data_IF_036820050131
#
_entry.id   IF_036820050131
#
_cell.length_a   1.000
_cell.length_b   1.000
_cell.length_c   1.000
_cell.angle_alpha   90.00
_cell.angle_beta   90.00
_cell.angle_gamma   90.00
#
_symmetry.space_group_name_H-M   'P 1'
#
loop_
_entity.id
_entity.type
_entity.pdbx_description
1 polymer ?
#
# COMPACT_ATOMS: atom_id res chain seq x y z
N UNK A 1 1.32 -44.77 7.25
CA UNK A 1 1.48 -43.64 6.24
C UNK A 1 1.68 -42.44 7.12
N UNK A 2 2.89 -41.61 7.07
CA UNK A 2 3.08 -40.80 8.47
C UNK A 2 1.98 -39.76 7.37
N UNK A 3 1.67 -38.94 8.40
CA UNK A 3 0.42 -38.12 8.11
C UNK A 3 1.46 -36.39 7.41
N UNK A 4 2.87 -36.24 8.07
CA UNK A 4 3.31 -35.08 8.28
C UNK A 4 4.17 -35.02 6.69
N UNK A 5 4.07 -33.74 5.96
CA UNK A 5 5.16 -33.82 5.39
C UNK A 5 6.50 -33.94 5.58
N UNK A 6 7.12 -34.46 4.69
CA UNK A 6 8.72 -34.79 4.97
C UNK A 6 9.76 -33.44 4.97
N UNK A 7 8.89 -32.16 4.92
CA UNK A 7 9.69 -30.74 5.53
C UNK A 7 8.90 -29.89 5.52
N UNK A 8 8.51 -29.30 6.92
CA UNK A 8 7.71 -28.10 6.54
C UNK A 8 7.66 -26.82 6.07
N UNK A 9 6.63 -26.91 5.68
CA UNK A 9 6.79 -25.51 4.96
C UNK A 9 6.96 -23.89 5.46
N UNK A 10 7.44 -23.15 4.43
CA UNK A 10 7.69 -22.01 4.96
C UNK A 10 6.73 -21.21 5.62
N UNK A 11 7.39 -20.25 6.60
CA UNK A 11 6.32 -19.74 7.71
C UNK A 11 5.41 -18.31 6.65
N UNK A 12 4.39 -18.38 7.01
CA UNK A 12 3.85 -16.99 6.66
C UNK A 12 4.44 -15.79 6.64
N UNK A 13 4.36 -14.83 5.83
CA UNK A 13 4.94 -13.65 6.04
C UNK A 13 4.38 -12.51 7.33
N UNK A 14 5.26 -12.37 7.88
CA UNK A 14 4.87 -11.24 8.50
C UNK A 14 4.62 -9.89 8.51
N UNK A 15 3.38 -8.58 8.13
CA UNK A 15 2.84 -8.23 7.24
C UNK A 15 2.08 -6.98 8.16
N UNK A 16 2.70 -6.29 8.87
CA UNK A 16 1.85 -5.20 9.38
C UNK A 16 1.35 -4.47 8.68
N UNK A 17 -0.07 -3.68 8.28
CA UNK A 17 -0.76 -2.81 8.22
C UNK A 17 -0.60 -1.69 8.89
N UNK A 18 -0.10 -0.56 8.13
CA UNK A 18 0.65 0.63 8.93
C UNK A 18 0.24 1.87 7.68
N UNK A 19 0.12 2.64 8.26
CA UNK A 19 0.15 4.25 7.54
C UNK A 19 -0.40 5.16 8.40
N UNK A 20 -0.19 6.57 8.61
CA UNK A 20 -0.86 7.38 9.06
C UNK A 20 0.16 8.89 8.94
N UNK A 21 -1.18 10.02 9.49
CA UNK A 21 -0.58 11.10 9.07
C UNK A 21 0.21 11.89 7.76
N UNK A 22 1.53 11.20 7.57
CA UNK A 22 2.28 12.21 5.89
C UNK A 22 3.10 10.96 5.58
N UNK A 23 3.60 10.77 4.85
CA UNK A 23 3.82 10.35 3.59
C UNK A 23 5.44 10.20 4.24
N UNK A 24 6.27 10.74 5.13
CA UNK A 24 7.68 10.66 5.46
C UNK A 24 7.60 9.72 6.82
N UNK A 25 6.40 10.26 7.58
CA UNK A 25 6.20 9.52 9.04
C UNK A 25 5.70 7.97 8.87
N UNK A 26 5.06 7.67 7.62
CA UNK A 26 4.98 6.40 7.85
C UNK A 26 6.03 5.81 7.03
N UNK A 27 6.81 6.06 6.54
CA UNK A 27 8.19 5.71 5.82
C UNK A 27 9.30 5.25 7.14
N UNK A 28 8.86 6.14 8.26
CA UNK A 28 10.01 6.05 9.37
C UNK A 28 9.49 5.15 10.18
N UNK A 29 8.28 5.00 10.33
CA UNK A 29 7.03 3.79 10.59
C UNK A 29 7.84 2.14 10.37
N UNK A 30 7.85 2.62 8.52
CA UNK A 30 8.07 1.26 8.06
C UNK A 30 9.43 0.95 8.31
N UNK A 31 10.89 1.71 8.29
CA UNK A 31 11.78 1.32 8.39
C UNK A 31 12.18 1.17 9.82
N UNK A 32 11.55 1.51 10.58
CA UNK A 32 11.65 1.21 12.07
C UNK A 32 11.01 -0.01 12.37
N UNK A 33 9.67 -0.69 11.31
CA UNK A 33 9.54 -2.11 11.86
C UNK A 33 10.00 -3.15 10.62
N UNK A 34 10.77 -2.77 10.09
CA UNK A 34 11.03 -3.23 9.13
C UNK A 34 12.55 -3.72 9.83
N UNK A 35 13.21 -2.85 10.46
CA UNK A 35 14.38 -2.86 11.35
C UNK A 35 14.42 -3.97 12.77
N UNK A 36 12.78 -3.91 13.16
CA UNK A 36 12.48 -4.99 14.20
C UNK A 36 12.21 -6.34 13.73
N UNK A 37 12.34 -6.73 12.22
CA UNK A 37 11.88 -8.15 11.64
C UNK A 37 11.10 -8.02 11.01
N UNK A 38 9.73 -7.08 10.72
CA UNK A 38 8.73 -7.37 10.00
C UNK A 38 9.60 -7.67 8.39
N UNK A 39 8.77 -8.66 7.84
CA UNK A 39 9.52 -9.16 6.70
C UNK A 39 8.71 -9.07 5.38
N UNK A 40 7.27 -8.00 5.01
CA UNK A 40 7.50 -7.43 3.97
C UNK A 40 6.08 -5.93 4.71
N UNK A 41 5.67 -4.99 3.66
CA UNK A 41 5.02 -3.95 3.83
C UNK A 41 3.38 -4.15 3.79
N UNK A 42 2.67 -3.55 4.14
CA UNK A 42 1.17 -3.39 4.11
C UNK A 42 0.72 -1.91 4.27
N UNK A 43 0.37 -1.28 3.29
CA UNK A 43 0.00 0.37 3.08
C UNK A 43 -1.32 0.56 3.61
N UNK A 44 -1.93 0.87 4.78
CA UNK A 44 -2.96 2.01 4.96
C UNK A 44 -3.04 3.63 3.96
N UNK A 45 -3.72 3.71 3.05
CA UNK A 45 -4.65 5.21 2.41
C UNK A 45 -4.98 5.80 3.18
N UNK A 46 -4.90 7.18 3.40
CA UNK A 46 -6.48 7.59 3.70
C UNK A 46 -7.66 7.49 3.26
N UNK A 47 -8.75 8.56 3.79
CA UNK A 47 -10.09 8.20 3.03
C UNK A 47 -10.19 9.19 2.02
N UNK A 48 -9.45 10.32 1.55
CA UNK A 48 -9.25 11.18 0.44
C UNK A 48 -8.97 9.97 -0.68
N UNK A 49 -7.13 9.91 -0.52
CA UNK A 49 -6.83 8.64 -1.55
C UNK A 49 -7.65 7.78 -1.86
N UNK A 50 -8.43 6.63 -1.01
CA UNK A 50 -9.34 5.81 -1.13
C UNK A 50 -10.59 5.91 -2.17
N UNK A 51 -10.68 7.39 -2.11
CA UNK A 51 -12.02 7.52 -2.81
C UNK A 51 -11.59 8.50 -4.14
N UNK A 52 -10.42 8.76 -4.40
CA UNK A 52 -10.20 9.72 -5.59
C UNK A 52 -9.94 11.11 -5.23
N UNK A 53 -9.75 11.90 -4.08
CA UNK A 53 -9.81 13.37 -3.55
C UNK A 53 -8.67 13.62 -3.10
N UNK A 54 -7.76 14.81 -3.80
CA UNK A 54 -6.73 15.50 -3.88
C UNK A 54 -7.05 15.84 -2.20
N UNK A 55 -6.24 16.37 -1.57
CA UNK A 55 -6.06 16.53 -0.22
C UNK A 55 -6.75 18.37 0.24
N UNK A 56 -6.66 19.11 -0.47
CA UNK A 56 -7.35 20.50 -0.90
C UNK A 56 -8.65 20.28 -1.27
N UNK A 57 -8.99 18.94 -2.18
CA UNK A 57 -10.61 19.16 -2.27
C UNK A 57 -11.47 19.22 -0.87
N UNK A 58 -12.43 19.85 -1.33
CA UNK A 58 -13.76 20.05 -0.09
C UNK A 58 -13.91 19.00 0.75
N UNK A 59 -14.34 18.15 -0.01
CA UNK A 59 -14.65 17.04 0.57
C UNK A 59 -13.70 15.94 1.34
N UNK A 60 -12.41 16.10 1.21
CA UNK A 60 -10.96 15.75 1.52
C UNK A 60 -11.16 16.24 3.33
N UNK A 61 -11.29 17.50 3.16
CA UNK A 61 -11.51 18.45 4.40
C UNK A 61 -11.23 17.23 5.72
N UNK A 62 -10.44 17.54 6.86
CA UNK A 62 -10.62 16.80 8.64
C UNK A 62 -10.52 14.70 7.52
N UNK A 63 -10.75 14.54 6.88
CA UNK A 63 -10.15 13.16 6.82
C UNK A 63 -8.36 13.20 6.19
N UNK A 64 -7.93 13.97 5.60
CA UNK A 64 -6.37 13.77 5.37
C UNK A 64 -5.58 13.44 6.07
N UNK A 65 -4.90 12.07 5.80
CA UNK A 65 -4.07 12.09 7.17
C UNK A 65 -4.69 10.97 7.88
N UNK A 66 -5.60 10.92 8.31
CA UNK A 66 -6.09 10.61 9.27
C UNK A 66 -6.00 9.04 9.67
N UNK A 67 -6.72 8.11 8.73
CA UNK A 67 -6.79 6.69 9.15
C UNK A 67 -5.82 5.83 8.38
N UNK A 68 -5.09 6.31 7.23
CA UNK A 68 -3.92 6.16 6.84
C UNK A 68 -3.21 7.27 6.14
N UNK A 69 -1.85 7.18 5.41
CA UNK A 69 -1.10 8.06 4.88
C UNK A 69 -1.92 8.40 3.44
N UNK A 70 -1.93 9.78 3.51
CA UNK A 70 -2.58 10.64 2.08
C UNK A 70 -1.12 10.56 0.96
N UNK A 71 -1.79 9.78 0.23
CA UNK A 71 -1.12 9.97 -1.85
C UNK A 71 -1.60 10.59 -2.44
N UNK A 72 -1.58 11.90 -3.24
CA UNK A 72 -2.15 12.78 -4.42
C UNK A 72 -0.71 12.75 -5.94
N UNK A 73 0.23 12.38 -5.43
CA UNK A 73 1.30 12.56 -6.77
C UNK A 73 2.11 11.83 -6.59
N UNK A 74 3.24 11.42 -7.69
CA UNK A 74 4.81 10.88 -7.64
C UNK A 74 5.50 11.26 -6.33
N UNK A 75 5.91 12.42 -5.89
CA UNK A 75 6.67 12.86 -4.85
C UNK A 75 6.15 12.24 -3.68
N UNK A 76 5.17 12.20 -3.12
CA UNK A 76 4.61 11.50 -2.04
C UNK A 76 4.72 9.90 -2.08
N UNK A 77 4.76 9.27 -3.27
CA UNK A 77 4.62 8.12 -3.27
C UNK A 77 6.03 7.62 -2.90
N UNK A 78 7.26 8.43 -3.75
CA UNK A 78 8.51 8.71 -3.79
C UNK A 78 8.81 8.82 -2.50
N UNK A 79 8.62 9.74 -1.64
CA UNK A 79 8.73 9.87 -0.36
C UNK A 79 8.11 8.73 0.77
N UNK A 80 7.14 8.16 0.49
CA UNK A 80 6.64 6.90 1.30
C UNK A 80 7.99 5.90 1.45
N UNK A 81 8.30 5.72 0.17
CA UNK A 81 8.89 4.46 0.01
C UNK A 81 10.56 4.96 -0.21
N UNK A 82 11.01 5.84 0.61
CA UNK A 82 12.26 6.62 0.36
C UNK A 82 12.73 5.60 1.40
N UNK A 83 14.18 4.64 0.48
CA UNK A 83 15.39 4.50 1.04
C UNK A 83 14.62 2.74 1.65
N UNK A 84 13.73 2.19 1.07
CA UNK A 84 13.04 1.11 1.24
C UNK A 84 13.39 -0.10 -0.18
N UNK A 85 14.16 -1.07 -0.02
CA UNK A 85 14.45 -1.58 -1.06
C UNK A 85 13.35 -2.15 -1.80
N UNK A 86 12.56 -1.97 -2.65
CA UNK A 86 11.47 -2.44 -3.25
C UNK A 86 11.58 -3.59 -4.07
N UNK A 87 12.92 -4.40 -4.54
CA UNK A 87 13.32 -5.18 -5.39
C UNK A 87 13.64 -6.24 -4.45
N UNK A 88 13.49 -6.09 -2.87
CA UNK A 88 13.77 -7.01 -1.79
C UNK A 88 12.45 -7.62 -1.19
N UNK A 89 11.15 -6.47 -1.39
CA UNK A 89 10.23 -6.30 -0.34
C UNK A 89 9.00 -7.20 -1.10
N UNK A 90 8.26 -7.36 -0.26
CA UNK A 90 6.99 -8.17 -0.86
C UNK A 90 6.13 -6.48 -0.09
N UNK A 91 5.29 -6.10 -0.89
CA UNK A 91 4.66 -5.09 -0.61
C UNK A 91 3.02 -5.21 -1.00
N UNK A 92 2.11 -4.75 0.02
CA UNK A 92 0.57 -5.11 -0.24
C UNK A 92 0.07 -3.73 -0.04
N UNK A 93 -0.48 -3.14 -0.93
CA UNK A 93 -1.43 -2.02 -0.82
C UNK A 93 -3.08 -2.11 -1.08
N UNK A 94 -3.50 -1.70 0.14
CA UNK A 94 -4.72 -1.96 0.32
C UNK A 94 -5.75 -0.64 -0.42
N UNK A 95 -5.90 -1.06 -1.65
CA UNK A 95 -6.53 -0.09 -2.64
C UNK A 95 -7.37 -0.74 -3.47
N UNK A 96 -8.60 0.20 -3.74
CA UNK A 96 -9.55 -0.40 -4.44
C UNK A 96 -9.83 0.41 -5.65
N UNK A 97 -10.94 1.26 -5.41
CA UNK A 97 -11.44 2.37 -6.43
C UNK A 97 -10.01 3.14 -7.15
N UNK A 98 -9.51 3.36 -6.54
CA UNK A 98 -7.93 4.32 -6.99
C UNK A 98 -6.95 3.65 -7.46
N UNK A 99 -6.75 2.26 -7.08
CA UNK A 99 -5.96 0.74 -7.01
C UNK A 99 -4.81 1.08 -8.84
N UNK A 100 -5.60 1.44 -9.43
CA UNK A 100 -4.68 1.68 -10.88
C UNK A 100 -3.68 2.19 -10.94
N UNK A 101 -4.46 3.89 -10.22
CA UNK A 101 -3.35 5.32 -9.64
C UNK A 101 -2.48 4.73 -8.91
N UNK A 102 -2.42 4.04 -8.13
CA UNK A 102 -1.52 4.05 -6.82
C UNK A 102 -0.32 3.10 -7.39
N UNK A 103 -1.29 2.19 -8.09
CA UNK A 103 -0.10 0.94 -8.83
C UNK A 103 0.71 1.65 -9.81
N UNK A 104 0.36 2.63 -10.57
CA UNK A 104 1.25 3.46 -11.51
C UNK A 104 2.28 4.25 -10.63
N UNK A 105 1.47 5.10 -9.57
CA UNK A 105 2.76 5.54 -8.70
C UNK A 105 3.67 4.82 -8.28
N UNK A 106 3.22 3.27 -7.56
CA UNK A 106 4.32 2.75 -6.96
C UNK A 106 5.36 2.01 -8.11
N UNK A 107 4.85 2.19 -9.25
CA UNK A 107 5.82 1.37 -9.94
C UNK A 107 6.87 2.57 -10.56
N UNK A 108 6.28 3.60 -10.48
CA UNK A 108 7.27 4.70 -11.31
C UNK A 108 8.50 4.78 -9.81
N UNK A 109 7.49 5.01 -8.58
CA UNK A 109 8.79 5.16 -7.52
C UNK A 109 9.58 4.09 -7.68
N UNK A 110 9.42 3.02 -8.28
CA UNK A 110 10.44 1.55 -8.39
C UNK A 110 11.22 1.74 -9.20
N UNK A 111 11.10 2.41 -10.59
CA UNK A 111 11.80 2.97 -11.66
C UNK A 111 12.12 3.91 -11.42
N UNK A 112 12.11 4.61 -10.36
CA UNK A 112 12.96 6.06 -9.80
C UNK A 112 14.51 5.66 -9.07
N UNK A 113 13.78 4.59 -8.71
CA UNK A 113 15.06 4.02 -7.35
C UNK A 113 15.84 2.56 -8.54
N UNK A 114 15.56 2.62 -9.40
CA UNK A 114 16.47 1.24 -10.54
C UNK A 114 15.95 -0.04 -10.52
N UNK A 115 14.58 -0.07 -9.90
CA UNK A 115 14.28 -1.43 -9.62
C UNK A 115 13.05 -1.55 -11.17
N UNK A 116 13.01 -3.02 -12.04
CA UNK A 116 12.49 -3.02 -13.53
C UNK A 116 11.50 -3.93 -12.47
N UNK A 117 10.10 -3.75 -13.09
CA UNK A 117 8.32 -4.27 -12.82
C UNK A 117 8.84 -5.62 -12.36
N UNK A 118 9.27 -6.31 -13.11
CA UNK A 118 9.60 -7.93 -12.97
C UNK A 118 10.16 -8.54 -12.06
N UNK A 119 10.80 -7.55 -10.75
CA UNK A 119 11.40 -7.83 -10.03
C UNK A 119 10.25 -7.22 -8.60
N UNK A 120 9.34 -6.26 -8.78
CA UNK A 120 8.73 -5.81 -7.72
C UNK A 120 7.40 -7.30 -7.32
N UNK A 121 7.41 -8.06 -5.97
CA UNK A 121 6.50 -8.81 -5.37
C UNK A 121 5.66 -7.53 -4.67
N UNK A 122 4.81 -8.28 -4.70
CA UNK A 122 3.46 -7.43 -3.99
C UNK A 122 1.90 -7.57 -4.24
N UNK A 123 0.99 -7.26 -3.82
CA UNK A 123 -0.39 -7.13 -3.56
C UNK A 123 -0.87 -6.00 -3.72
N UNK A 124 -1.88 -5.43 -5.08
CA UNK A 124 -3.12 -4.60 -4.66
C UNK A 124 -4.40 -5.28 -4.47
N UNK A 125 -5.35 -4.63 -3.81
CA UNK A 125 -6.44 -5.30 -3.22
C UNK A 125 -7.26 -5.74 -4.17
N UNK A 126 -7.65 -4.21 -4.54
CA UNK A 126 -8.24 -4.07 -6.45
C UNK A 126 -9.69 -5.51 -6.21
N UNK A 127 -10.23 -5.67 -4.63
CA UNK A 127 -11.68 -6.11 -5.17
C UNK A 127 -12.63 -4.65 -5.26
N UNK A 128 -13.10 -4.54 -6.29
CA UNK A 128 -14.00 -3.48 -6.55
C UNK A 128 -15.59 -3.88 -5.76
N UNK A 129 -16.02 -5.25 -6.14
CA UNK A 129 -16.82 -5.79 -5.87
C UNK A 129 -17.63 -5.33 -4.13
N UNK A 130 -16.47 -5.73 -3.29
CA UNK A 130 -16.69 -5.66 -1.75
C UNK A 130 -16.68 -4.23 -1.32
N UNK A 131 -16.31 -3.46 -2.27
CA UNK A 131 -16.47 -1.59 -1.51
C UNK A 131 -18.26 -1.40 -2.09
N UNK A 132 -19.22 -2.45 -2.91
CA UNK A 132 -20.31 -1.93 -3.30
C UNK A 132 -21.24 -2.68 -2.17
N UNK A 133 -20.78 -4.09 -1.57
CA UNK A 133 -21.62 -4.69 -0.68
C UNK A 133 -21.18 -4.37 0.73
N UNK A 134 -19.95 -4.05 1.11
CA UNK A 134 -19.41 -3.70 2.41
C UNK A 134 -18.95 -2.72 2.88
N UNK A 135 -18.00 -2.29 2.25
CA UNK A 135 -16.96 -1.13 2.50
C UNK A 135 -17.19 0.39 2.09
N UNK A 136 -17.42 0.88 1.00
CA UNK A 136 -18.33 1.97 0.96
C UNK A 136 -17.29 2.73 -0.15
N UNK A 137 -16.46 2.83 -0.02
CA UNK A 137 -14.68 3.05 -0.94
C UNK A 137 -14.56 3.32 -2.57
N UNK A 138 -15.51 3.57 -3.03
CA UNK A 138 -16.17 3.15 -5.03
C UNK A 138 -16.14 4.51 -4.99
N UNK A 139 -15.61 5.11 -6.62
CA UNK A 139 -15.25 5.92 -7.19
C UNK A 139 -16.27 5.86 -8.02
N UNK A 140 -16.58 5.00 -9.02
CA UNK A 140 -17.49 4.71 -10.51
C UNK A 140 -18.72 3.86 -10.73
N UNK A 141 -19.90 4.38 -10.92
CA UNK A 141 -20.58 2.83 -11.06
C UNK A 141 -19.55 1.46 -11.40
N UNK A 142 -20.98 0.13 -11.09
CA UNK A 142 -20.37 -0.98 -11.16
C UNK A 142 -20.77 -1.15 -13.18
N UNK A 143 -21.63 -0.13 -13.64
CA UNK A 143 -21.79 -0.57 -15.08
C UNK A 143 -22.03 0.98 -15.85
#
# INVERSE_FOLDING_TARGET
MSVRLDQPDRPWMMRTYAGHSTAAKSNELYRRNLSKGQTGLSIAFDLPTQTGYDADHELARGEVGKVGVPVAHRGDMAQLLDGIPLDKMNTSMTINATAAWLLALYVVAAEEQGVEQKQLGGTTQNDIIKEFLARGTYAFPPG
#
